data_IF_285714740198
#
_entry.id   IF_285714740198
#
_cell.length_a   1.000
_cell.length_b   1.000
_cell.length_c   1.000
_cell.angle_alpha   90.00
_cell.angle_beta   90.00
_cell.angle_gamma   90.00
#
_symmetry.space_group_name_H-M   'P 1'
#
loop_
_entity.id
_entity.type
_entity.pdbx_description
1 polymer ?
#
# COMPACT_ATOMS: atom_id res chain seq x y z
N UNK A 1 -28.95 22.30 32.79
CA UNK A 1 -28.39 21.31 32.77
C UNK A 1 -27.90 20.49 31.84
N UNK A 2 -26.94 20.25 31.15
CA UNK A 2 -26.10 19.46 30.06
C UNK A 2 -25.31 18.57 30.65
N UNK A 3 -25.44 17.28 30.31
CA UNK A 3 -24.56 16.07 31.46
C UNK A 3 -23.34 15.99 30.46
N UNK A 4 -22.09 16.22 30.74
CA UNK A 4 -21.14 15.78 29.30
C UNK A 4 -20.75 14.24 29.80
N UNK A 5 -21.47 13.53 28.54
CA UNK A 5 -20.21 12.29 28.93
C UNK A 5 -18.92 12.26 28.35
N UNK A 6 -18.06 11.83 29.37
CA UNK A 6 -16.69 11.30 29.16
C UNK A 6 -16.45 10.34 28.19
N UNK A 7 -16.28 10.40 26.92
CA UNK A 7 -15.68 8.70 26.27
C UNK A 7 -14.18 8.61 26.80
N UNK A 8 -14.08 7.80 27.54
CA UNK A 8 -12.92 6.61 28.08
C UNK A 8 -12.64 6.11 26.59
N UNK A 9 -11.20 6.69 26.19
CA UNK A 9 -10.79 5.95 25.32
C UNK A 9 -9.84 5.02 26.37
N UNK A 10 -10.23 3.70 26.03
CA UNK A 10 -9.31 1.89 26.30
C UNK A 10 -8.11 2.26 25.44
N UNK A 11 -6.98 2.61 26.33
CA UNK A 11 -5.64 2.11 25.78
C UNK A 11 -5.63 0.81 25.82
N UNK A 12 -5.85 -0.17 24.91
CA UNK A 12 -5.31 -1.17 24.75
C UNK A 12 -4.15 -1.30 24.73
N UNK A 13 -3.22 -1.74 25.97
CA UNK A 13 -1.83 -2.42 26.09
C UNK A 13 -1.35 -3.72 25.46
N UNK A 14 -1.04 -3.36 24.32
CA UNK A 14 0.11 -4.51 23.73
C UNK A 14 0.98 -4.85 24.73
N UNK A 15 0.64 -5.90 25.49
CA UNK A 15 1.77 -6.98 25.75
C UNK A 15 2.43 -7.19 24.66
N UNK A 16 3.29 -6.83 24.83
CA UNK A 16 4.66 -7.52 23.90
C UNK A 16 4.72 -8.76 24.35
N UNK A 17 4.58 -9.63 24.34
CA UNK A 17 4.92 -11.32 24.86
C UNK A 17 6.63 -11.10 23.58
N UNK A 18 7.43 -10.64 24.20
CA UNK A 18 8.55 -11.02 23.91
C UNK A 18 9.45 -12.22 25.01
N UNK A 19 8.74 -12.76 25.01
CA UNK A 19 9.21 -14.01 25.70
C UNK A 19 10.25 -15.24 24.74
N UNK A 20 11.73 -14.35 25.02
CA UNK A 20 13.35 -14.76 24.69
C UNK A 20 12.89 -16.23 24.56
N UNK A 21 12.96 -16.85 23.32
CA UNK A 21 13.26 -17.94 23.15
C UNK A 21 14.87 -18.17 23.32
N UNK A 22 15.02 -18.13 23.97
CA UNK A 22 16.01 -18.63 24.73
C UNK A 22 16.60 -20.31 24.65
N UNK A 23 17.05 -20.20 23.07
CA UNK A 23 17.75 -21.53 22.54
C UNK A 23 18.23 -22.26 23.75
N UNK A 24 18.26 -22.69 24.58
CA UNK A 24 18.93 -23.85 25.52
C UNK A 24 19.42 -24.65 24.16
N UNK A 25 20.63 -24.21 23.90
CA UNK A 25 22.11 -24.61 23.17
C UNK A 25 22.83 -25.65 24.42
N UNK A 26 22.28 -27.31 23.72
CA UNK A 26 22.20 -28.25 24.34
C UNK A 26 23.76 -27.80 25.53
N UNK A 27 23.97 -28.31 27.04
CA UNK A 27 24.27 -28.70 27.34
C UNK A 27 24.77 -29.88 26.73
N UNK A 28 26.03 -29.34 26.31
CA UNK A 28 27.31 -30.86 25.90
C UNK A 28 27.65 -31.36 27.58
N UNK A 29 26.77 -32.33 27.75
CA UNK A 29 27.09 -33.00 29.20
C UNK A 29 28.19 -34.07 28.69
N UNK A 30 29.32 -33.75 28.62
CA UNK A 30 30.18 -34.62 29.08
C UNK A 30 29.95 -36.28 29.31
N UNK A 31 29.97 -37.00 28.30
CA UNK A 31 29.76 -38.24 28.36
C UNK A 31 31.09 -39.09 28.56
N UNK A 32 31.52 -38.77 29.79
CA UNK A 32 32.25 -39.82 30.68
C UNK A 32 31.76 -40.72 30.18
N UNK A 33 32.83 -41.83 29.30
CA UNK A 33 32.99 -43.49 28.86
C UNK A 33 31.92 -43.84 30.37
N UNK A 34 30.86 -44.73 29.95
CA UNK A 34 30.47 -46.08 30.28
C UNK A 34 29.96 -47.15 29.29
N UNK A 35 31.18 -47.34 28.34
CA UNK A 35 31.83 -48.30 29.29
C UNK A 35 30.62 -49.67 29.42
N UNK A 36 29.49 -49.93 29.00
CA UNK A 36 28.75 -50.98 29.21
C UNK A 36 29.79 -52.09 28.10
N UNK A 37 30.42 -52.56 28.42
CA UNK A 37 31.27 -53.94 28.10
C UNK A 37 30.32 -54.81 29.25
N UNK A 38 28.85 -54.96 29.00
CA UNK A 38 27.63 -55.93 29.46
C UNK A 38 28.19 -57.10 28.65
N UNK A 39 29.85 -57.77 29.07
CA UNK A 39 29.89 -59.25 29.04
C UNK A 39 28.62 -60.37 30.04
N UNK A 40 27.64 -60.24 29.47
CA UNK A 40 26.41 -60.90 29.59
C UNK A 40 27.32 -62.30 29.19
N UNK A 41 27.49 -63.19 30.47
CA UNK A 41 28.18 -64.25 30.68
C UNK A 41 26.49 -64.96 30.84
N UNK A 42 26.09 -65.58 29.50
CA UNK A 42 25.18 -66.52 29.40
C UNK A 42 25.85 -68.04 29.79
N UNK A 43 26.05 -68.30 30.63
CA UNK A 43 26.38 -69.78 31.06
C UNK A 43 25.26 -70.07 31.27
N UNK A 44 25.54 -71.36 30.18
CA UNK A 44 24.47 -72.71 30.43
C UNK A 44 23.71 -72.93 29.05
N UNK A 45 24.82 -73.51 28.32
CA UNK A 45 24.27 -75.16 27.42
C UNK A 45 22.97 -74.71 26.59
N UNK A 46 23.15 -73.87 25.68
CA UNK A 46 22.93 -74.26 24.38
C UNK A 46 24.30 -74.05 23.21
N UNK A 47 24.85 -75.17 22.95
CA UNK A 47 25.58 -75.56 22.01
C UNK A 47 25.09 -74.93 20.74
N UNK A 48 25.27 -73.48 20.55
CA UNK A 48 25.30 -73.02 19.11
C UNK A 48 26.45 -73.39 18.24
N UNK A 49 26.42 -74.08 17.44
CA UNK A 49 27.14 -74.55 16.49
C UNK A 49 26.69 -73.36 15.39
N UNK A 50 27.64 -72.63 15.70
CA UNK A 50 27.75 -71.05 15.24
C UNK A 50 28.77 -70.20 15.79
N UNK A 51 30.21 -71.30 15.63
CA UNK A 51 31.15 -70.03 15.89
C UNK A 51 31.40 -68.71 14.62
N UNK A 52 30.97 -67.92 15.12
CA UNK A 52 31.15 -66.73 13.99
C UNK A 52 32.40 -66.29 14.82
N UNK A 53 33.37 -66.56 13.71
CA UNK A 53 34.53 -66.41 14.40
C UNK A 53 34.99 -64.51 14.55
N UNK A 54 35.48 -64.06 15.85
CA UNK A 54 35.61 -62.93 15.95
C UNK A 54 36.02 -61.51 14.96
N UNK A 55 36.51 -62.36 14.00
CA UNK A 55 36.64 -61.71 12.57
C UNK A 55 35.00 -61.30 11.41
N UNK A 56 34.02 -62.42 11.86
CA UNK A 56 32.92 -62.03 11.41
C UNK A 56 31.84 -61.22 12.06
N UNK A 57 32.32 -61.15 13.36
CA UNK A 57 31.36 -60.01 14.16
C UNK A 57 32.04 -58.66 13.52
N UNK A 58 33.88 -58.54 13.58
CA UNK A 58 34.05 -57.35 12.91
C UNK A 58 33.53 -57.00 11.75
N UNK A 59 33.66 -57.83 10.85
CA UNK A 59 32.83 -57.46 9.57
C UNK A 59 31.68 -56.76 9.68
N UNK A 60 30.40 -57.39 10.53
CA UNK A 60 29.38 -57.46 10.61
C UNK A 60 29.52 -55.75 11.28
N UNK A 61 30.08 -55.23 12.19
CA UNK A 61 29.93 -54.07 12.90
C UNK A 61 30.87 -53.23 11.86
N UNK A 62 31.79 -52.89 11.10
CA UNK A 62 32.93 -52.37 9.99
C UNK A 62 31.31 -52.34 9.18
N UNK A 63 31.12 -53.25 8.73
CA UNK A 63 29.43 -52.39 7.36
C UNK A 63 28.72 -52.63 7.66
N UNK A 64 28.28 -51.98 9.00
CA UNK A 64 26.92 -51.56 9.72
C UNK A 64 27.11 -49.82 10.63
N UNK A 65 28.56 -49.71 10.29
CA UNK A 65 28.87 -48.77 10.49
C UNK A 65 29.69 -48.06 9.44
N UNK A 66 29.94 -48.36 8.38
CA UNK A 66 29.57 -48.02 6.99
C UNK A 66 28.37 -47.80 6.57
N UNK A 67 27.21 -48.19 6.72
CA UNK A 67 25.79 -48.13 6.45
C UNK A 67 24.84 -46.93 7.49
N UNK A 68 25.65 -46.67 8.50
CA UNK A 68 25.43 -45.75 9.52
C UNK A 68 25.94 -44.26 8.74
N UNK A 69 27.80 -44.24 8.73
CA UNK A 69 28.03 -43.21 7.89
C UNK A 69 27.32 -42.86 6.51
N UNK A 70 26.97 -43.69 5.53
CA UNK A 70 26.10 -43.41 4.56
C UNK A 70 24.80 -42.51 4.94
N UNK A 71 24.01 -42.53 5.90
CA UNK A 71 23.18 -42.55 6.40
C UNK A 71 23.05 -41.06 6.93
N UNK A 72 24.60 -40.87 7.70
CA UNK A 72 25.08 -39.35 8.19
C UNK A 72 25.04 -38.39 7.08
N UNK A 73 26.13 -38.91 6.24
CA UNK A 73 26.24 -38.02 4.77
C UNK A 73 25.19 -37.62 3.88
N UNK A 74 24.31 -38.69 3.47
CA UNK A 74 22.88 -38.25 3.21
C UNK A 74 22.18 -37.72 4.35
N UNK A 75 22.11 -37.59 5.81
CA UNK A 75 21.35 -36.42 6.31
C UNK A 75 21.90 -35.08 6.17
N UNK A 76 23.13 -34.96 6.04
CA UNK A 76 24.12 -33.69 6.25
C UNK A 76 23.81 -32.98 4.89
N UNK A 77 24.02 -33.98 3.92
CA UNK A 77 23.76 -33.20 2.17
C UNK A 77 22.63 -32.77 2.34
N UNK A 78 21.53 -33.28 2.81
CA UNK A 78 20.02 -32.60 2.92
C UNK A 78 19.99 -31.31 3.78
N UNK A 79 20.52 -31.37 4.99
CA UNK A 79 20.78 -30.33 5.52
C UNK A 79 21.13 -28.99 5.21
N UNK A 80 22.42 -29.65 4.18
CA UNK A 80 23.22 -28.16 3.92
C UNK A 80 22.64 -27.91 2.38
N UNK A 81 21.09 -28.63 1.62
CA UNK A 81 20.77 -28.28 0.65
C UNK A 81 19.35 -27.66 1.19
N UNK A 82 18.87 -27.90 2.75
CA UNK A 82 18.22 -26.38 3.19
C UNK A 82 17.77 -25.32 3.77
N UNK A 83 19.68 -25.63 4.10
CA UNK A 83 20.54 -24.35 4.65
C UNK A 83 20.27 -23.58 3.20
N UNK A 84 20.88 -23.95 2.61
CA UNK A 84 21.14 -22.93 1.06
C UNK A 84 19.89 -22.92 0.30
N UNK A 85 18.68 -23.10 0.68
CA UNK A 85 17.49 -22.75 0.34
C UNK A 85 16.82 -21.37 1.33
N UNK A 86 17.59 -21.08 2.38
CA UNK A 86 17.14 -20.21 3.80
C UNK A 86 17.46 -18.93 2.53
N UNK A 87 16.34 -18.13 2.62
CA UNK A 87 16.54 -16.13 2.72
C UNK A 87 17.57 -16.04 2.83
N UNK A 88 18.34 -14.90 2.36
CA UNK A 88 19.66 -14.27 3.43
C UNK A 88 18.89 -13.82 4.32
N UNK A 89 19.75 -13.55 5.69
CA UNK A 89 18.73 -12.04 6.61
C UNK A 89 18.76 -11.31 6.13
N UNK A 90 19.58 -10.36 5.46
CA UNK A 90 19.05 -8.96 5.00
C UNK A 90 18.02 -8.85 4.05
N UNK A 91 17.50 -9.84 3.30
CA UNK A 91 16.00 -9.69 2.60
C UNK A 91 14.96 -9.65 3.80
N UNK A 92 14.90 -10.42 4.54
CA UNK A 92 14.02 -10.67 5.90
C UNK A 92 14.19 -9.73 6.45
N UNK A 93 15.21 -8.84 6.87
CA UNK A 93 15.49 -7.40 7.62
C UNK A 93 14.92 -6.46 6.60
N UNK A 94 15.27 -6.56 5.26
CA UNK A 94 14.34 -5.70 4.52
C UNK A 94 12.77 -5.58 4.53
N UNK A 95 12.00 -7.02 4.23
CA UNK A 95 10.98 -7.18 4.91
C UNK A 95 10.73 -6.17 5.96
N UNK A 96 10.62 -6.46 6.79
CA UNK A 96 10.52 -6.24 8.39
C UNK A 96 10.47 -4.49 8.13
N UNK A 97 11.35 -3.84 7.89
CA UNK A 97 11.39 -2.89 7.35
C UNK A 97 10.75 -1.97 6.52
N UNK A 98 10.42 -2.62 5.40
CA UNK A 98 9.10 -2.11 4.24
C UNK A 98 7.85 -2.73 5.13
N UNK A 99 7.63 -3.43 5.85
CA UNK A 99 6.39 -3.56 6.95
C UNK A 99 6.20 -2.68 7.78
N UNK A 100 7.57 -1.82 8.77
CA UNK A 100 7.21 -0.96 9.23
C UNK A 100 7.02 0.47 8.79
N UNK A 101 7.43 0.62 7.18
CA UNK A 101 7.30 2.09 6.70
C UNK A 101 5.92 1.91 6.56
N UNK A 102 4.89 0.70 5.65
CA UNK A 102 3.57 0.63 5.49
C UNK A 102 2.89 0.71 6.58
N UNK A 103 3.11 0.08 7.59
CA UNK A 103 2.29 0.69 8.89
C UNK A 103 2.34 1.82 9.29
N UNK A 104 3.22 2.75 8.96
CA UNK A 104 3.73 4.32 9.52
C UNK A 104 2.83 5.07 8.60
N UNK A 105 2.31 4.60 7.22
CA UNK A 105 1.68 5.49 6.19
C UNK A 105 0.33 5.15 6.50
N UNK A 106 0.26 3.73 6.66
CA UNK A 106 -1.18 3.44 7.42
C UNK A 106 -1.63 3.92 8.16
N UNK A 107 -1.09 4.09 9.34
CA UNK A 107 -1.35 5.50 10.82
C UNK A 107 -1.51 6.88 9.97
N UNK A 108 -0.32 6.86 9.47
CA UNK A 108 -0.74 8.28 8.67
C UNK A 108 -2.13 8.31 7.86
N UNK A 109 -2.47 7.94 7.09
CA UNK A 109 -3.74 8.05 6.41
C UNK A 109 -4.87 7.87 7.28
N UNK A 110 -4.62 7.14 8.02
CA UNK A 110 -6.19 6.77 8.85
C UNK A 110 -6.58 8.35 10.16
N UNK A 111 -5.14 8.48 10.39
CA UNK A 111 -5.10 9.95 10.95
C UNK A 111 -5.82 11.08 10.00
N UNK A 112 -5.55 11.05 9.22
CA UNK A 112 -6.03 12.02 7.97
C UNK A 112 -7.08 12.48 7.69
N UNK A 113 -7.58 10.52 7.54
CA UNK A 113 -9.17 10.17 6.96
C UNK A 113 -9.56 10.97 8.35
N UNK A 114 -9.56 10.84 10.00
CA UNK A 114 -10.38 11.25 11.10
C UNK A 114 -10.34 12.77 10.87
N UNK A 115 -9.46 13.60 10.48
CA UNK A 115 -9.22 14.66 10.58
C UNK A 115 -10.41 15.48 9.51
N UNK A 116 -10.59 14.82 8.54
CA UNK A 116 -10.99 15.04 7.19
C UNK A 116 -12.89 14.41 7.63
N UNK A 117 -13.36 13.94 8.11
CA UNK A 117 -14.40 13.59 8.89
C UNK A 117 -14.88 14.35 9.87
N UNK A 118 -13.77 14.91 11.01
CA UNK A 118 -13.94 16.21 11.47
C UNK A 118 -14.11 17.44 10.80
N UNK A 119 -13.56 17.52 9.89
CA UNK A 119 -13.39 19.02 9.15
C UNK A 119 -15.29 19.06 8.36
N UNK A 120 -15.25 17.89 7.86
CA UNK A 120 -16.91 17.67 7.12
C UNK A 120 -18.06 17.67 8.12
N UNK A 121 -17.88 17.46 9.11
CA UNK A 121 -18.45 17.90 10.38
C UNK A 121 -19.00 18.95 10.73
N UNK A 122 -17.56 19.52 11.33
CA UNK A 122 -17.70 21.20 11.27
C UNK A 122 -18.66 21.97 10.34
N UNK A 123 -18.13 21.52 9.22
CA UNK A 123 -18.67 22.29 7.66
C UNK A 123 -20.34 22.39 7.46
N UNK A 124 -20.72 20.53 8.17
CA UNK A 124 -22.32 20.76 8.37
C UNK A 124 -22.98 21.29 9.28
N UNK A 125 -22.26 21.29 10.75
CA UNK A 125 -22.51 22.10 11.63
C UNK A 125 -22.79 23.86 11.12
N UNK A 126 -21.96 24.17 10.55
CA UNK A 126 -21.84 25.61 10.06
C UNK A 126 -22.73 25.90 8.87
N UNK A 127 -22.58 24.96 8.03
CA UNK A 127 -24.33 24.87 7.27
C UNK A 127 -25.26 24.76 7.78
N UNK A 128 -25.75 24.35 8.80
CA UNK A 128 -26.89 24.11 9.33
C UNK A 128 -27.10 25.47 10.46
N UNK A 129 -25.84 26.06 11.07
CA UNK A 129 -26.34 27.75 11.67
C UNK A 129 -27.00 28.16 10.40
N UNK A 130 -26.18 28.55 9.34
CA UNK A 130 -26.83 29.71 8.17
C UNK A 130 -28.37 28.98 7.84
N UNK A 131 -28.39 27.87 7.85
CA UNK A 131 -29.80 27.95 6.96
C UNK A 131 -30.87 28.03 8.51
N UNK A 132 -30.41 28.01 9.60
CA UNK A 132 -31.71 28.22 10.71
C UNK A 132 -31.57 29.94 10.33
N UNK A 133 -30.45 30.61 10.46
CA UNK A 133 -30.77 31.65 10.25
C UNK A 133 -31.23 32.81 8.99
N UNK A 134 -30.78 31.97 8.16
CA UNK A 134 -31.62 32.11 6.88
C UNK A 134 -33.37 31.78 6.82
N UNK A 135 -33.49 31.09 7.68
CA UNK A 135 -35.21 30.65 8.09
C UNK A 135 -35.97 31.41 8.84
N UNK A 136 -34.70 31.99 9.68
CA UNK A 136 -35.63 33.23 11.02
C UNK A 136 -35.50 34.22 9.97
N UNK A 137 -34.56 35.25 8.79
CA UNK A 137 -34.90 36.08 8.50
C UNK A 137 -35.61 36.00 7.78
N UNK A 138 -36.06 35.17 6.16
CA UNK A 138 -36.43 35.13 5.39
C UNK A 138 -37.88 34.05 5.82
N UNK A 139 -37.57 33.83 6.64
CA UNK A 139 -38.84 32.28 6.68
C UNK A 139 -38.69 31.03 5.98
N UNK A 140 -39.40 30.36 6.52
CA UNK A 140 -39.26 28.91 6.18
C UNK A 140 -39.14 28.76 4.35
N UNK A 141 -39.93 29.63 3.76
CA UNK A 141 -39.70 29.47 2.37
C UNK A 141 -38.36 30.23 1.62
N UNK A 142 -37.70 30.37 2.27
CA UNK A 142 -36.27 31.18 1.57
C UNK A 142 -35.43 30.71 0.42
N UNK A 143 -36.03 28.85 0.19
CA UNK A 143 -34.98 28.09 -0.64
C UNK A 143 -35.63 28.67 -1.81
N UNK A 144 -37.08 28.80 -2.00
CA UNK A 144 -38.10 28.77 -2.88
C UNK A 144 -37.89 30.65 -3.39
N UNK A 145 -37.97 31.40 -2.46
CA UNK A 145 -37.31 32.67 -2.59
C UNK A 145 -36.03 33.30 -3.40
N UNK A 146 -35.04 31.88 -3.36
CA UNK A 146 -33.60 31.69 -3.83
C UNK A 146 -33.94 31.30 -5.05
N UNK A 147 -35.11 30.18 -5.83
CA UNK A 147 -34.67 29.36 -6.45
C UNK A 147 -33.27 28.64 -6.42
N UNK A 148 -33.16 28.41 -4.85
CA UNK A 148 -32.35 27.25 -5.18
C UNK A 148 -33.04 25.94 -5.12
N UNK A 149 -32.73 25.00 -5.91
CA UNK A 149 -33.53 23.73 -6.12
C UNK A 149 -32.90 22.88 -4.12
N UNK A 150 -33.61 22.15 -4.05
CA UNK A 150 -33.61 21.56 -2.68
C UNK A 150 -32.49 20.75 -3.58
N UNK A 151 -31.14 20.87 -2.84
CA UNK A 151 -30.02 19.49 -2.96
C UNK A 151 -30.94 18.32 -3.25
N UNK A 152 -30.43 17.81 -3.94
CA UNK A 152 -31.52 16.16 -3.63
C UNK A 152 -30.73 15.38 -2.59
N UNK A 153 -31.40 14.24 -1.78
CA UNK A 153 -31.01 14.20 -0.56
C UNK A 153 -29.65 13.19 -1.07
N UNK A 154 -28.25 13.54 -0.98
CA UNK A 154 -27.64 12.59 -1.06
C UNK A 154 -27.43 11.14 -0.96
N UNK A 155 -28.17 10.00 -2.11
CA UNK A 155 -28.38 9.00 -2.17
C UNK A 155 -26.93 8.36 -1.50
N UNK A 156 -26.86 7.58 -0.39
CA UNK A 156 -25.67 7.14 0.24
C UNK A 156 -25.64 5.85 -0.70
N UNK A 157 -25.48 5.85 -1.34
CA UNK A 157 -25.51 4.51 -2.45
C UNK A 157 -23.49 4.80 -2.49
N UNK A 158 -22.75 4.50 -1.55
CA UNK A 158 -21.31 5.02 -1.62
C UNK A 158 -20.71 3.63 -1.49
N UNK A 159 -20.72 2.46 -2.59
CA UNK A 159 -19.79 1.32 -3.01
C UNK A 159 -19.40 1.92 -4.03
N UNK A 160 -18.16 2.20 -4.27
CA UNK A 160 -18.02 1.89 -5.53
C UNK A 160 -17.56 2.65 -7.21
N UNK A 161 -17.12 3.82 -6.70
CA UNK A 161 -16.82 4.84 -7.65
C UNK A 161 -16.09 5.47 -7.30
N UNK A 162 -14.81 5.15 -7.15
CA UNK A 162 -13.20 6.24 -7.52
C UNK A 162 -13.41 6.85 -8.63
N UNK A 163 -12.60 8.04 -7.99
CA UNK A 163 -12.08 9.30 -9.39
C UNK A 163 -13.38 10.06 -10.05
N UNK A 164 -13.61 11.01 -9.50
CA UNK A 164 -14.10 12.22 -10.32
C UNK A 164 -14.57 13.98 -10.05
N UNK A 165 -13.45 13.92 -8.37
CA UNK A 165 -13.63 15.42 -7.51
C UNK A 165 -12.32 15.77 -7.69
N UNK A 166 -11.36 16.27 -8.59
CA UNK A 166 -10.44 17.13 -8.42
C UNK A 166 -10.82 18.04 -9.86
N UNK A 167 -11.52 17.81 -10.10
CA UNK A 167 -11.88 19.42 -10.90
C UNK A 167 -12.86 20.19 -10.37
N UNK A 168 -12.08 21.46 -9.58
CA UNK A 168 -11.50 23.03 -9.25
C UNK A 168 -10.63 23.61 -9.04
N UNK A 169 -9.90 24.59 -9.54
CA UNK A 169 -10.53 25.30 -10.45
C UNK A 169 -9.53 26.37 -11.29
N UNK A 170 -9.45 26.18 -12.99
CA UNK A 170 -8.67 27.30 -13.45
C UNK A 170 -9.76 28.72 -12.94
N UNK A 171 -8.63 29.45 -11.88
CA UNK A 171 -8.91 31.13 -11.91
C UNK A 171 -7.62 31.98 -12.33
N UNK A 172 -7.33 31.94 -13.67
CA UNK A 172 -6.85 33.11 -14.35
C UNK A 172 -6.76 34.42 -13.32
N UNK A 173 -5.79 34.72 -13.27
CA UNK A 173 -5.86 36.33 -12.98
C UNK A 173 -4.69 36.78 -14.20
N UNK A 174 -5.58 38.10 -15.05
CA UNK A 174 -5.18 39.07 -15.48
C UNK A 174 -3.65 39.05 -15.71
N UNK A 175 -3.11 38.58 -16.89
CA UNK A 175 -1.85 39.63 -16.94
C UNK A 175 -1.84 40.95 -17.65
N UNK A 176 -1.87 42.14 -16.10
CA UNK A 176 -1.20 42.95 -16.76
C UNK A 176 -0.32 43.34 -17.57
N UNK A 177 -0.21 43.19 -18.78
CA UNK A 177 0.80 43.21 -19.97
C UNK A 177 0.57 45.03 -19.52
N UNK A 178 2.47 45.46 -19.06
CA UNK A 178 3.24 46.93 -19.86
C UNK A 178 4.13 46.87 -20.72
N UNK A 179 3.48 46.91 -22.04
CA UNK A 179 4.57 46.81 -23.17
C UNK A 179 3.83 48.00 -24.49
N UNK A 180 4.77 48.70 -24.43
CA UNK A 180 4.84 50.21 -24.95
C UNK A 180 4.97 49.32 -26.86
N UNK A 181 4.15 49.95 -27.75
CA UNK A 181 5.07 50.55 -29.13
C UNK A 181 4.26 49.65 -30.23
N UNK A 182 3.57 50.39 -30.93
CA UNK A 182 3.51 50.58 -32.10
C UNK A 182 2.77 49.67 -33.15
N UNK A 183 1.25 50.78 -33.21
CA UNK A 183 0.63 51.40 -34.81
C UNK A 183 -0.58 49.89 -34.89
N UNK A 184 -2.16 50.81 -35.05
CA UNK A 184 -2.60 50.38 -36.27
C UNK A 184 -2.80 49.47 -36.97
N UNK A 185 -4.23 48.83 -36.95
CA UNK A 185 -5.15 49.13 -37.95
C UNK A 185 -6.43 47.85 -37.78
N UNK A 186 -7.82 48.45 -37.79
CA UNK A 186 -9.18 48.02 -37.93
C UNK A 186 -9.21 47.06 -38.00
N UNK A 187 -10.85 45.95 -37.75
CA UNK A 187 -11.53 45.71 -38.54
C UNK A 187 -11.34 44.03 -38.15
N UNK A 188 -12.86 43.43 -37.91
CA UNK A 188 -14.46 44.00 -37.20
C UNK A 188 -14.88 42.20 -37.41
N UNK A 189 -16.15 42.03 -36.64
CA UNK A 189 -17.38 41.22 -37.03
C UNK A 189 -17.36 39.84 -36.07
N UNK A 190 -18.07 39.61 -35.09
CA UNK A 190 -18.80 39.14 -35.29
C UNK A 190 -19.32 37.40 -36.12
N UNK A 191 -20.31 36.45 -35.88
CA UNK A 191 -21.36 36.25 -35.09
C UNK A 191 -21.48 34.99 -34.28
N UNK A 192 -22.11 34.48 -33.31
CA UNK A 192 -23.36 33.99 -32.84
C UNK A 192 -24.13 33.79 -34.32
N UNK A 193 -24.72 32.04 -33.67
CA UNK A 193 -25.81 31.01 -33.63
C UNK A 193 -25.98 30.68 -32.65
N UNK A 194 -26.73 30.41 -31.77
CA UNK A 194 -27.99 29.93 -32.07
C UNK A 194 -28.59 28.49 -31.45
N UNK A 195 -29.21 27.99 -30.15
CA UNK A 195 -30.28 26.78 -30.16
C UNK A 195 -30.71 25.71 -30.78
N UNK A 196 -30.75 24.85 -30.19
CA UNK A 196 -31.92 24.08 -30.33
C UNK A 196 -31.89 22.72 -29.57
N UNK A 197 -33.13 22.48 -28.78
CA UNK A 197 -33.98 21.56 -27.96
C UNK A 197 -34.05 20.57 -29.16
N UNK A 198 -34.67 19.04 -27.90
CA UNK A 198 -35.86 18.26 -27.89
C UNK A 198 -35.66 17.02 -28.00
N UNK A 199 -36.18 16.56 -26.85
CA UNK A 199 -36.75 15.07 -27.11
C UNK A 199 -36.27 13.89 -26.79
N UNK A 200 -36.51 12.60 -25.65
CA UNK A 200 -37.03 11.54 -25.27
C UNK A 200 -36.08 10.35 -25.66
N UNK A 201 -36.19 9.81 -24.67
CA UNK A 201 -35.64 8.68 -24.56
C UNK A 201 -36.04 7.24 -23.10
N UNK A 202 -37.01 6.91 -22.99
CA UNK A 202 -37.55 5.82 -21.93
C UNK A 202 -36.48 4.86 -21.85
N UNK A 203 -36.09 4.19 -20.99
CA UNK A 203 -35.56 3.10 -20.71
C UNK A 203 -36.51 1.67 -20.32
N UNK A 204 -37.06 1.18 -21.44
CA UNK A 204 -37.99 -0.39 -20.46
C UNK A 204 -36.96 -1.54 -19.74
N UNK A 205 -37.44 -1.95 -18.93
CA UNK A 205 -36.81 -2.90 -18.39
C UNK A 205 -36.81 -4.09 -18.55
N UNK A 206 -35.35 -4.30 -19.18
CA UNK A 206 -35.10 -5.53 -19.46
C UNK A 206 -34.06 -6.38 -18.50
N UNK A 207 -34.21 -7.31 -17.84
CA UNK A 207 -34.06 -8.49 -17.16
C UNK A 207 -33.42 -9.24 -18.17
N UNK A 208 -31.65 -9.53 -17.80
CA UNK A 208 -31.01 -10.78 -17.79
C UNK A 208 -29.87 -10.75 -17.24
N UNK A 209 -29.38 -12.15 -16.45
CA UNK A 209 -27.74 -12.63 -16.12
C UNK A 209 -27.36 -12.32 -17.39
N UNK A 210 -25.79 -12.19 -16.58
CA UNK A 210 -24.75 -13.37 -16.89
C UNK A 210 -23.58 -12.53 -16.75
N UNK A 211 -22.44 -13.05 -15.93
CA UNK A 211 -20.99 -12.63 -15.66
C UNK A 211 -20.38 -12.45 -17.30
N UNK A 212 -19.86 -10.90 -17.48
CA UNK A 212 -17.91 -11.20 -17.99
C UNK A 212 -17.92 -9.53 -18.07
N UNK A 213 -16.50 -9.91 -17.58
CA UNK A 213 -15.27 -8.88 -18.83
C UNK A 213 -15.48 -7.02 -19.33
N UNK A 214 -14.49 -6.59 -19.41
CA UNK A 214 -13.84 -6.18 -19.85
C UNK A 214 -12.10 -6.20 -20.08
N UNK A 215 -11.94 -6.41 -21.30
CA UNK A 215 -11.92 -5.81 -23.02
C UNK A 215 -11.58 -4.45 -22.87
N UNK A 216 -10.79 -3.18 -23.61
CA UNK A 216 -9.49 -4.13 -24.28
C UNK A 216 -8.18 -2.83 -24.62
N UNK A 217 -7.23 -3.54 -24.84
CA UNK A 217 -6.31 -2.70 -25.57
C UNK A 217 -5.56 -3.54 -26.64
N UNK A 218 -5.35 -3.12 -27.59
CA UNK A 218 -5.54 -4.01 -28.97
C UNK A 218 -4.20 -4.94 -29.62
N UNK A 219 -5.05 -6.07 -29.40
CA UNK A 219 -4.11 -7.39 -29.96
C UNK A 219 -4.02 -7.20 -31.43
N UNK A 220 -2.58 -6.83 -31.62
CA UNK A 220 -2.08 -7.32 -32.96
C UNK A 220 -1.51 -8.61 -33.16
N UNK A 221 -2.33 -9.46 -33.43
CA UNK A 221 -2.34 -11.83 -33.55
C UNK A 221 -1.17 -11.35 -34.67
N UNK A 222 -0.07 -11.80 -34.18
CA UNK A 222 0.32 -12.66 -35.45
C UNK A 222 0.94 -13.77 -34.90
N UNK A 223 -0.11 -15.01 -34.99
CA UNK A 223 -0.01 -16.15 -34.97
C UNK A 223 1.42 -16.80 -35.52
N UNK A 224 2.50 -17.01 -34.74
CA UNK A 224 3.67 -17.85 -34.94
C UNK A 224 4.13 -18.98 -34.08
N UNK A 225 3.60 -20.28 -33.63
CA UNK A 225 4.78 -21.16 -32.96
C UNK A 225 5.24 -21.00 -32.05
N UNK A 226 5.22 -21.90 -31.03
CA UNK A 226 5.99 -22.06 -29.49
C UNK A 226 7.34 -22.20 -29.97
N UNK A 227 8.07 -21.07 -29.15
CA UNK A 227 9.19 -20.78 -29.39
C UNK A 227 9.46 -20.68 -27.94
N UNK A 228 10.41 -21.87 -26.95
CA UNK A 228 10.79 -21.48 -25.66
C UNK A 228 11.69 -20.01 -25.65
N UNK A 229 11.09 -18.94 -25.82
CA UNK A 229 11.75 -18.01 -25.99
C UNK A 229 12.21 -17.37 -24.68
N UNK A 230 13.65 -18.09 -24.48
CA UNK A 230 14.39 -17.02 -23.31
C UNK A 230 14.19 -15.94 -23.80
N UNK A 231 13.76 -15.01 -23.36
CA UNK A 231 14.07 -13.31 -22.98
C UNK A 231 15.43 -12.98 -23.23
N UNK A 232 16.07 -12.87 -24.61
CA UNK A 232 17.30 -12.31 -24.44
C UNK A 232 17.32 -11.56 -22.95
N UNK A 233 18.49 -11.90 -22.43
CA UNK A 233 18.69 -11.05 -20.97
C UNK A 233 19.51 -9.78 -21.26
N UNK A 234 20.23 -9.53 -22.51
CA UNK A 234 20.44 -7.98 -22.77
C UNK A 234 19.14 -7.18 -23.19
N UNK A 235 18.16 -8.02 -23.88
CA UNK A 235 16.88 -6.86 -24.15
C UNK A 235 16.38 -6.50 -22.72
N UNK A 236 16.14 -7.76 -21.96
CA UNK A 236 15.06 -7.37 -20.52
C UNK A 236 16.95 -5.93 -20.09
N UNK A 237 17.70 -6.40 -19.90
CA UNK A 237 18.70 -5.54 -19.04
C UNK A 237 18.29 -3.75 -19.96
N UNK A 238 18.51 -3.62 -21.33
CA UNK A 238 17.93 -2.64 -21.82
C UNK A 238 16.70 -2.01 -21.67
N UNK A 239 15.37 -3.08 -21.12
CA UNK A 239 14.23 -2.82 -20.90
C UNK A 239 13.92 -1.96 -19.52
N UNK A 240 14.79 -2.74 -18.19
CA UNK A 240 15.02 -2.45 -16.90
C UNK A 240 15.49 -0.67 -17.11
N UNK A 241 16.76 -0.70 -17.49
CA UNK A 241 17.35 0.73 -17.40
C UNK A 241 16.36 2.00 -18.40
N UNK A 242 15.70 1.51 -19.42
CA UNK A 242 14.19 2.62 -19.70
C UNK A 242 13.67 2.74 -18.91
N UNK A 243 12.91 1.85 -18.12
CA UNK A 243 12.39 1.97 -17.03
C UNK A 243 12.61 2.66 -16.18
N UNK A 244 14.16 2.45 -15.35
CA UNK A 244 14.81 3.46 -14.53
C UNK A 244 14.57 4.71 -14.78
N UNK A 245 15.57 5.13 -16.51
CA UNK A 245 15.15 6.78 -16.69
C UNK A 245 14.14 7.11 -16.80
N UNK A 246 12.83 6.39 -16.97
CA UNK A 246 11.58 7.40 -16.63
C UNK A 246 11.42 7.17 -15.43
N UNK A 247 11.27 6.22 -14.47
CA UNK A 247 11.18 6.84 -12.80
C UNK A 247 12.07 8.04 -12.57
N UNK A 248 13.49 8.09 -12.37
CA UNK A 248 14.26 9.15 -12.24
C UNK A 248 13.46 10.12 -13.03
N UNK A 249 13.50 10.92 -14.11
CA UNK A 249 12.58 11.20 -15.34
C UNK A 249 11.35 12.12 -14.23
N UNK A 250 10.43 10.89 -14.02
CA UNK A 250 9.51 11.25 -13.72
C UNK A 250 9.42 11.76 -11.63
N UNK A 251 10.48 11.18 -11.32
CA UNK A 251 10.91 11.63 -10.06
C UNK A 251 11.30 13.32 -9.67
N UNK A 252 11.66 13.53 -10.86
CA UNK A 252 12.57 15.03 -11.08
C UNK A 252 11.82 16.13 -11.50
N UNK A 253 10.53 15.45 -12.10
CA UNK A 253 9.83 16.76 -12.21
C UNK A 253 8.80 16.74 -11.18
N UNK A 254 8.69 15.91 -10.47
CA UNK A 254 7.20 15.82 -8.93
C UNK A 254 8.49 16.51 -7.94
N UNK A 255 9.58 15.89 -7.65
CA UNK A 255 10.23 16.77 -7.00
C UNK A 255 10.38 18.36 -7.35
N UNK A 256 10.57 19.07 -8.59
CA UNK A 256 10.42 20.55 -8.71
C UNK A 256 8.74 21.06 -8.66
N UNK A 257 8.38 20.02 -8.87
CA UNK A 257 6.65 20.55 -8.84
C UNK A 257 6.71 20.99 -6.98
N UNK A 258 6.88 19.97 -6.44
CA UNK A 258 7.06 19.96 -4.91
C UNK A 258 7.74 21.20 -4.33
N UNK A 259 9.17 21.34 -4.59
CA UNK A 259 9.92 22.87 -4.66
C UNK A 259 8.87 24.10 -5.00
N UNK A 260 8.11 23.69 -6.06
CA UNK A 260 7.48 25.25 -6.44
C UNK A 260 6.40 25.39 -6.04
N UNK A 261 5.41 24.39 -5.14
CA UNK A 261 4.52 24.58 -4.21
C UNK A 261 4.96 24.66 -2.87
N UNK A 262 5.54 24.28 -2.51
CA UNK A 262 6.44 24.95 -1.11
C UNK A 262 7.12 26.17 -0.86
N UNK A 263 7.31 26.89 -1.82
CA UNK A 263 8.00 28.05 -2.41
C UNK A 263 6.46 29.17 -2.64
N UNK A 264 5.49 28.47 -2.98
CA UNK A 264 4.33 29.22 -2.97
C UNK A 264 3.75 29.28 -1.52
N UNK A 265 3.47 27.86 -1.07
CA UNK A 265 3.17 28.39 0.17
C UNK A 265 3.93 29.28 1.56
N UNK A 266 5.38 29.16 1.14
CA UNK A 266 5.62 30.13 2.11
C UNK A 266 5.49 31.83 1.50
N UNK A 267 5.42 32.00 0.46
CA UNK A 267 5.02 33.18 -0.04
C UNK A 267 3.59 33.63 0.88
N UNK A 268 2.96 32.75 0.46
CA UNK A 268 1.39 33.08 0.57
C UNK A 268 1.33 32.90 2.63
N UNK A 269 2.08 32.38 2.88
CA UNK A 269 2.58 32.18 4.74
C UNK A 269 2.76 33.91 4.85
N UNK A 270 3.76 34.17 4.48
CA UNK A 270 4.34 35.72 4.60
C UNK A 270 3.60 36.41 4.33
N UNK A 271 2.55 36.57 3.16
CA UNK A 271 1.43 37.83 2.95
C UNK A 271 0.81 37.74 4.23
N UNK A 272 0.07 36.56 4.49
CA UNK A 272 -0.60 35.89 5.71
C UNK A 272 -0.30 36.92 6.69
N UNK A 273 1.33 36.87 7.12
CA UNK A 273 1.75 37.36 8.38
C UNK A 273 1.59 39.06 8.37
N UNK A 274 2.09 39.57 7.12
CA UNK A 274 2.06 41.25 6.73
C UNK A 274 0.35 41.69 6.80
N UNK A 275 -0.71 40.60 6.93
CA UNK A 275 -1.74 40.98 6.90
C UNK A 275 -1.94 40.89 8.15
N UNK A 276 -2.17 40.21 8.67
CA UNK A 276 -2.08 40.74 10.52
C UNK A 276 -1.44 41.37 11.39
N UNK A 277 -0.18 41.93 10.49
CA UNK A 277 0.23 42.83 11.52
C UNK A 277 -0.44 43.95 10.51
N UNK A 278 -0.52 44.40 9.71
CA UNK A 278 -1.65 45.65 9.43
C UNK A 278 -3.17 45.65 9.92
N UNK A 279 -3.85 44.89 9.94
CA UNK A 279 -4.83 44.26 10.97
C UNK A 279 -5.19 44.50 12.32
N UNK A 280 -3.92 43.85 13.16
CA UNK A 280 -3.77 43.65 14.29
C UNK A 280 -3.34 45.50 15.01
N UNK A 281 -2.99 46.33 13.92
CA UNK A 281 -2.38 47.29 14.51
C UNK A 281 -3.56 48.80 14.39
N UNK A 282 -4.69 47.98 14.05
CA UNK A 282 -5.72 48.99 14.26
C UNK A 282 -7.09 48.89 15.00
N UNK A 283 -6.72 47.88 15.90
CA UNK A 283 -7.29 47.52 17.20
C UNK A 283 -6.64 48.26 18.71
#
# INVERSE_FOLDING_TARGET
MRRSQTVRHHTRASMSSTAGNTSQFGSMGAGTGTGQLALHADDLGVLREGDESDADVLRKQLLEKDRECDRLKTTLSLLQSQLSLRPPVEHVQALEREYKDLELLLEGTQRENERCMAEMERMKIREKMLERELSRLAGGNWQDLLDISPAPPATINTLGRSSAFHQRSNTAPTTTRMDSGHSATSSSLNPSHKSTSLLTGSPSISRSTSANIITASPIQESDSQGSSGGTDPVALAAHIDKVRLLIMGMETRLSKREDHLQGMVRRAEGEGRRWEEVGGARA
#
